data_IF_172107741575
#
_entry.id   IF_172107741575
#
_cell.length_a   1.000
_cell.length_b   1.000
_cell.length_c   1.000
_cell.angle_alpha   90.00
_cell.angle_beta   90.00
_cell.angle_gamma   90.00
#
_symmetry.space_group_name_H-M   'P 1'
#
loop_
_entity.id
_entity.type
_entity.pdbx_description
1 polymer ?
#
# COMPACT_ATOMS: atom_id res chain seq x y z
N UNK A 1 -3.55 4.14 21.89
CA UNK A 1 -2.15 3.72 21.05
C UNK A 1 -1.26 4.54 21.99
N UNK A 2 -0.14 4.28 21.71
CA UNK A 2 0.95 5.26 22.55
C UNK A 2 1.02 6.83 21.92
N UNK A 3 1.42 7.38 23.07
CA UNK A 3 1.48 8.95 23.04
C UNK A 3 2.07 8.90 21.60
N UNK A 4 3.65 8.71 20.92
CA UNK A 4 3.94 8.67 19.57
C UNK A 4 2.72 8.56 18.45
N UNK A 5 2.30 7.04 18.34
CA UNK A 5 1.32 6.99 17.58
C UNK A 5 0.15 7.79 17.14
N UNK A 6 -0.20 8.19 18.77
CA UNK A 6 -1.24 9.30 18.77
C UNK A 6 -0.67 10.56 18.10
N UNK A 7 0.20 10.72 18.04
CA UNK A 7 0.93 12.23 17.33
C UNK A 7 0.49 12.23 16.14
N UNK A 8 1.15 11.09 15.43
CA UNK A 8 1.31 11.27 14.25
C UNK A 8 -0.48 10.73 13.34
N UNK A 9 -1.39 10.43 14.28
CA UNK A 9 -2.28 9.89 13.61
C UNK A 9 -3.25 11.26 13.73
N UNK A 10 -3.06 11.91 14.58
CA UNK A 10 -4.08 13.40 14.95
C UNK A 10 -3.41 14.49 14.57
N UNK A 11 -2.42 14.73 14.07
CA UNK A 11 -1.66 15.54 13.63
C UNK A 11 -1.32 15.52 12.02
N UNK A 12 -1.47 16.49 11.39
CA UNK A 12 -1.45 16.75 9.79
C UNK A 12 0.62 17.09 9.98
N UNK A 13 1.46 16.06 9.72
CA UNK A 13 2.88 16.54 10.27
C UNK A 13 2.97 16.30 8.70
N UNK A 14 4.03 17.44 8.42
CA UNK A 14 4.65 17.47 6.68
C UNK A 14 6.42 17.24 7.54
N UNK A 15 7.14 16.91 5.90
CA UNK A 15 8.45 16.88 6.41
C UNK A 15 8.74 18.20 6.56
N UNK A 16 8.61 19.29 6.40
CA UNK A 16 9.24 20.83 7.08
C UNK A 16 8.62 21.08 8.43
N UNK A 17 7.65 19.49 9.42
CA UNK A 17 7.87 19.60 11.03
C UNK A 17 9.36 18.77 11.17
N UNK A 18 10.06 17.97 10.49
CA UNK A 18 11.30 17.95 11.04
C UNK A 18 12.38 18.46 11.02
N UNK A 19 12.34 18.95 12.29
CA UNK A 19 14.04 19.93 12.46
C UNK A 19 14.60 19.54 13.55
N UNK A 20 15.67 19.95 13.69
CA UNK A 20 16.88 19.53 14.65
C UNK A 20 15.89 19.73 16.08
N UNK A 21 16.02 19.07 16.96
CA UNK A 21 14.92 18.86 17.90
C UNK A 21 13.68 19.46 18.16
N UNK A 22 12.82 18.76 16.90
CA UNK A 22 11.20 19.26 17.06
C UNK A 22 10.51 17.84 17.64
N UNK A 23 9.48 18.41 18.18
CA UNK A 23 8.86 17.11 18.80
C UNK A 23 8.42 16.14 17.61
N UNK A 24 8.56 16.58 16.29
CA UNK A 24 8.17 15.49 15.63
C UNK A 24 9.26 14.26 15.39
N UNK A 25 10.23 15.25 15.27
CA UNK A 25 11.89 14.30 14.93
C UNK A 25 11.58 13.53 16.81
N UNK A 26 11.32 13.78 17.79
CA UNK A 26 11.21 13.02 18.63
C UNK A 26 10.16 12.16 18.87
N UNK A 27 8.82 12.23 18.48
CA UNK A 27 8.35 11.60 18.52
C UNK A 27 8.40 10.19 17.61
N UNK A 28 8.88 10.79 16.30
CA UNK A 28 9.46 9.73 15.31
C UNK A 28 10.44 8.57 15.83
N UNK A 29 11.27 9.07 16.86
CA UNK A 29 12.41 8.73 17.43
C UNK A 29 11.57 7.43 18.29
N UNK A 30 10.68 7.81 18.44
CA UNK A 30 9.99 7.16 19.64
C UNK A 30 8.73 5.86 18.93
N UNK A 31 8.69 5.92 17.79
CA UNK A 31 7.75 5.35 17.33
C UNK A 31 8.33 3.98 16.96
N UNK A 32 7.80 2.72 17.06
CA UNK A 32 7.61 1.30 16.06
C UNK A 32 6.88 0.74 15.92
N UNK A 33 6.92 -0.81 15.42
CA UNK A 33 6.41 -1.39 15.09
C UNK A 33 5.28 -2.30 15.80
N UNK A 34 5.71 -2.17 17.61
CA UNK A 34 4.75 -2.32 18.16
C UNK A 34 4.06 -1.85 19.08
N UNK A 35 3.97 -0.45 18.86
CA UNK A 35 3.04 0.76 18.83
C UNK A 35 1.77 0.88 17.72
N UNK A 36 2.32 0.44 16.32
CA UNK A 36 0.82 -0.29 15.73
C UNK A 36 0.78 -1.02 15.67
N UNK A 37 0.99 -2.53 16.16
CA UNK A 37 0.72 -3.36 16.67
C UNK A 37 -0.41 -3.59 17.90
N UNK A 38 -0.16 -2.95 18.86
CA UNK A 38 -0.65 -2.65 20.11
C UNK A 38 -1.83 -1.88 19.79
N UNK A 39 -2.04 -0.78 19.35
CA UNK A 39 -3.00 -0.69 18.47
C UNK A 39 -3.75 -0.90 18.12
N UNK A 40 -3.62 -2.11 17.00
CA UNK A 40 -4.23 -3.16 16.06
C UNK A 40 -4.97 -3.47 16.81
N UNK A 41 -3.97 -4.23 17.93
CA UNK A 41 -4.83 -5.18 19.08
C UNK A 41 -5.87 -4.42 19.36
N UNK A 42 -5.97 -3.54 20.06
CA UNK A 42 -6.61 -2.71 21.35
C UNK A 42 -7.73 -2.49 19.98
N UNK A 43 -8.14 -2.08 18.74
CA UNK A 43 -8.98 -1.69 18.24
C UNK A 43 -9.36 -3.16 17.58
N UNK A 44 -9.62 -3.88 18.43
CA UNK A 44 -10.53 -5.48 17.81
C UNK A 44 -11.38 -5.04 18.36
N UNK A 45 -12.00 -4.39 19.70
CA UNK A 45 -12.73 -3.75 20.84
C UNK A 45 -12.98 -2.86 20.06
N UNK A 46 -13.08 -1.95 19.09
CA UNK A 46 -13.25 -0.70 18.90
C UNK A 46 -15.14 -0.98 18.36
N UNK A 47 -15.65 0.43 18.85
CA UNK A 47 -17.28 0.68 18.62
C UNK A 47 -17.33 0.72 17.08
N UNK A 48 -16.21 1.43 16.48
CA UNK A 48 -16.24 1.65 14.94
C UNK A 48 -16.08 -0.21 14.53
N UNK A 49 -17.38 0.03 13.90
CA UNK A 49 -17.19 -1.51 13.04
C UNK A 49 -16.29 -1.77 12.12
N UNK A 50 -16.17 -1.15 10.96
CA UNK A 50 -15.10 -0.94 10.21
C UNK A 50 -13.62 -1.05 11.26
N UNK A 51 -13.16 -0.05 11.89
CA UNK A 51 -11.88 -0.34 12.64
C UNK A 51 -11.94 -1.63 13.01
N UNK A 52 -12.68 -2.01 13.72
CA UNK A 52 -13.08 -3.82 14.32
C UNK A 52 -12.76 -4.87 13.39
N UNK A 53 -13.62 -4.80 12.27
CA UNK A 53 -13.19 -5.29 10.96
C UNK A 53 -12.46 -5.99 10.60
N UNK A 54 -11.62 -4.48 10.19
CA UNK A 54 -10.14 -4.86 9.52
C UNK A 54 -8.78 -5.07 10.89
N UNK A 55 -9.37 -4.58 12.06
CA UNK A 55 -7.99 -4.87 13.32
C UNK A 55 -8.18 -7.05 13.36
N UNK A 56 -9.54 -7.07 13.55
CA UNK A 56 -9.48 -8.66 13.55
C UNK A 56 -9.02 -9.40 12.50
N UNK A 57 -9.12 -8.77 11.08
CA UNK A 57 -8.92 -9.24 10.03
C UNK A 57 -6.93 -9.56 10.02
N UNK A 58 -6.70 -8.01 10.43
CA UNK A 58 -5.39 -7.75 10.46
C UNK A 58 -4.17 -9.08 11.27
N UNK A 59 -4.93 -9.54 12.73
CA UNK A 59 -4.64 -9.87 13.85
C UNK A 59 -4.57 -11.50 13.24
N UNK A 60 -5.99 -11.86 12.99
CA UNK A 60 -5.84 -13.49 12.79
C UNK A 60 -6.02 -13.75 10.84
N UNK A 61 -4.69 -12.74 10.57
CA UNK A 61 -4.23 -12.92 9.00
C UNK A 61 -5.26 -13.54 7.74
N UNK A 62 -6.76 -12.95 8.11
CA UNK A 62 -7.70 -12.88 7.05
C UNK A 62 -7.85 -12.02 6.19
N UNK A 63 -6.71 -12.16 5.31
CA UNK A 63 -6.24 -11.12 4.28
C UNK A 63 -6.76 -10.51 3.40
N UNK A 64 -7.30 -9.99 2.86
CA UNK A 64 -7.74 -9.63 1.79
C UNK A 64 -7.06 -10.47 0.63
N UNK A 65 -8.68 -10.28 -0.15
CA UNK A 65 -8.52 -11.50 -1.94
C UNK A 65 -8.31 -10.56 -2.92
N UNK A 66 -6.94 -10.87 -3.51
CA UNK A 66 -6.52 -10.02 -4.91
C UNK A 66 -7.50 -10.58 -5.66
N UNK A 67 -7.83 -10.06 -6.98
CA UNK A 67 -7.83 -10.60 -7.82
C UNK A 67 -7.93 -9.63 -9.03
N UNK A 68 -7.47 -10.18 -10.54
CA UNK A 68 -7.05 -9.40 -11.41
C UNK A 68 -7.48 -8.68 -12.17
N UNK A 69 -8.61 -7.42 -12.90
CA UNK A 69 -9.12 -6.64 -13.40
C UNK A 69 -8.52 -6.85 -14.97
N UNK A 70 -9.89 -6.79 -15.76
CA UNK A 70 -8.95 -6.72 -17.06
C UNK A 70 -9.50 -5.56 -17.91
N UNK A 71 -10.49 -5.11 -16.83
CA UNK A 71 -11.04 -2.97 -16.86
C UNK A 71 -11.28 -3.02 -15.78
N UNK A 72 -11.12 -1.52 -15.75
CA UNK A 72 -11.73 -0.82 -14.52
C UNK A 72 -13.04 -1.21 -14.16
N UNK A 73 -13.24 -0.74 -12.43
CA UNK A 73 -14.95 -1.45 -12.04
C UNK A 73 -15.66 -0.01 -12.93
N UNK A 74 -16.89 -0.03 -13.10
CA UNK A 74 -18.20 0.61 -13.61
C UNK A 74 -18.53 1.01 -12.10
N UNK A 75 -18.97 2.02 -12.04
CA UNK A 75 -19.79 2.80 -10.80
C UNK A 75 -21.20 1.59 -10.65
N UNK A 76 -21.87 1.21 -11.33
CA UNK A 76 -22.47 -0.09 -10.95
C UNK A 76 -22.08 -1.24 -9.98
N UNK A 77 -20.97 -1.45 -10.71
CA UNK A 77 -19.94 -2.90 -9.65
C UNK A 77 -19.66 -1.98 -8.31
N UNK A 78 -19.45 -0.89 -8.49
CA UNK A 78 -18.60 -0.39 -6.93
C UNK A 78 -20.30 -0.62 -5.96
N UNK A 79 -21.33 0.30 -6.83
CA UNK A 79 -22.44 -0.01 -6.25
C UNK A 79 -22.81 -0.83 -5.71
N UNK A 80 -23.18 -2.11 -6.56
CA UNK A 80 -23.20 -3.35 -5.76
C UNK A 80 -22.32 -4.25 -4.72
N UNK A 81 -20.85 -3.80 -5.00
CA UNK A 81 -19.25 -4.00 -3.41
C UNK A 81 -20.29 -3.19 -2.44
N UNK A 82 -20.40 -2.02 -2.49
CA UNK A 82 -20.91 -1.30 -1.45
C UNK A 82 -21.96 -2.30 -0.61
N UNK A 83 -23.27 -2.60 -1.57
CA UNK A 83 -24.46 -3.16 -0.85
C UNK A 83 -24.23 -4.64 -0.54
N UNK A 84 -23.50 -5.16 -1.22
CA UNK A 84 -23.13 -6.82 -0.76
C UNK A 84 -22.45 -6.34 0.64
N UNK A 85 -21.44 -5.36 1.17
CA UNK A 85 -20.91 -5.54 2.21
C UNK A 85 -21.22 -4.75 3.33
N UNK A 86 -22.23 -4.06 3.11
CA UNK A 86 -23.58 -3.02 3.31
C UNK A 86 -24.25 -4.49 4.63
N UNK A 87 -24.84 -5.12 3.71
CA UNK A 87 -25.30 -6.27 4.02
C UNK A 87 -24.99 -7.57 4.51
N UNK A 88 -23.84 -7.79 4.47
CA UNK A 88 -23.05 -8.96 5.17
C UNK A 88 -22.44 -8.93 6.54
N UNK A 89 -22.04 -7.31 6.91
CA UNK A 89 -21.63 -7.03 7.90
C UNK A 89 -22.41 -6.10 8.57
N UNK A 90 -23.12 -5.59 8.12
CA UNK A 90 -24.06 -4.45 8.67
C UNK A 90 -23.53 -3.20 9.19
N UNK A 91 -23.08 -2.60 7.88
CA UNK A 91 -22.42 -1.27 7.87
C UNK A 91 -23.37 -0.83 6.85
N UNK A 92 -23.28 0.48 6.78
CA UNK A 92 -23.41 1.78 6.22
C UNK A 92 -23.11 1.49 4.42
N UNK A 93 -23.62 2.72 3.75
CA UNK A 93 -22.52 2.02 2.04
C UNK A 93 -21.81 2.63 2.43
N UNK A 94 -21.68 3.80 2.85
CA UNK A 94 -20.09 4.55 3.16
C UNK A 94 -19.21 4.01 4.20
N UNK A 95 -19.90 3.03 4.76
CA UNK A 95 -18.77 1.89 5.28
C UNK A 95 -17.80 1.08 4.50
N UNK A 96 -19.19 0.61 4.18
CA UNK A 96 -18.87 -0.98 3.08
C UNK A 96 -17.79 -0.20 1.68
N UNK A 97 -17.09 0.68 1.91
CA UNK A 97 -15.95 1.20 0.72
C UNK A 97 -14.92 1.07 1.81
N UNK A 98 -14.63 0.76 2.83
CA UNK A 98 -13.93 0.43 3.14
C UNK A 98 -13.00 -1.23 3.10
N UNK A 99 -14.59 -2.02 3.21
CA UNK A 99 -14.32 -3.00 2.73
C UNK A 99 -13.58 -3.96 1.27
N UNK A 100 -13.19 -3.28 0.70
CA UNK A 100 -12.71 -3.20 -1.08
C UNK A 100 -11.88 -2.41 -1.28
N UNK A 101 -10.67 -2.49 -2.27
CA UNK A 101 -10.16 -1.15 -2.50
C UNK A 101 -9.75 -1.74 -4.37
N UNK A 102 -9.89 -0.86 -5.62
CA UNK A 102 -9.08 -1.15 -6.72
C UNK A 102 -7.95 -0.11 -6.77
N UNK A 103 -6.53 -1.39 -7.25
CA UNK A 103 -5.16 -0.57 -6.93
C UNK A 103 -4.88 -1.16 -8.78
N UNK A 104 -4.19 0.22 -9.40
CA UNK A 104 -3.36 0.25 -10.35
C UNK A 104 -2.17 -0.24 -10.34
N UNK A 105 -1.36 -1.13 -10.78
CA UNK A 105 0.27 -1.54 -10.70
C UNK A 105 0.76 -1.52 -11.61
N UNK A 106 1.63 -0.30 -11.80
CA UNK A 106 2.63 -0.25 -12.66
C UNK A 106 4.24 -0.73 -12.55
N UNK A 107 4.50 -1.79 -12.66
CA UNK A 107 5.86 -2.28 -12.61
C UNK A 107 6.61 -1.47 -13.38
N UNK A 108 7.70 -0.76 -13.09
CA UNK A 108 8.98 -0.99 -13.74
C UNK A 108 9.54 -1.95 -13.25
N UNK A 109 10.05 -3.19 -14.61
CA UNK A 109 11.32 -4.23 -14.25
C UNK A 109 12.57 -3.42 -14.33
N UNK A 110 12.76 -2.66 -14.98
CA UNK A 110 13.85 -1.71 -15.13
C UNK A 110 14.15 -0.43 -15.52
N UNK A 111 14.56 1.00 -15.14
CA UNK A 111 14.61 2.24 -15.47
C UNK A 111 15.93 2.79 -15.67
N UNK A 112 16.05 2.91 -16.91
CA UNK A 112 17.65 3.46 -17.41
C UNK A 112 17.55 4.37 -16.67
N UNK A 113 16.67 5.59 -16.06
CA UNK A 113 17.30 6.24 -15.68
C UNK A 113 17.25 6.91 -13.82
N UNK A 114 17.11 5.93 -13.10
CA UNK A 114 17.03 5.84 -12.00
C UNK A 114 17.65 4.35 -11.46
N UNK A 115 17.58 3.28 -12.30
CA UNK A 115 18.08 2.34 -11.72
C UNK A 115 19.39 1.23 -12.94
N UNK A 116 19.90 2.34 -13.59
CA UNK A 116 21.23 1.63 -14.77
C UNK A 116 22.54 0.89 -13.72
N UNK A 117 22.29 0.12 -14.25
CA UNK A 117 23.78 -1.04 -13.77
C UNK A 117 24.32 -0.88 -14.92
N UNK A 118 25.57 0.02 -14.70
CA UNK A 118 26.49 0.16 -14.77
C UNK A 118 27.82 -0.76 -15.44
N UNK A 119 28.22 -1.61 -16.70
CA UNK A 119 29.27 -2.22 -16.30
C UNK A 119 30.45 -1.64 -17.20
N UNK A 120 31.57 -1.61 -16.32
CA UNK A 120 33.00 -1.78 -16.18
C UNK A 120 33.53 -2.76 -17.22
N UNK A 121 33.97 -2.42 -18.45
CA UNK A 121 34.65 -3.36 -18.85
C UNK A 121 36.33 -2.98 -18.41
N UNK A 122 37.39 -3.97 -19.34
CA UNK A 122 38.64 -4.37 -18.81
C UNK A 122 39.38 -2.73 -19.20
N UNK A 123 38.98 -2.63 -20.39
CA UNK A 123 39.85 -1.51 -21.53
C UNK A 123 39.11 0.42 -21.27
N UNK A 124 38.16 -0.10 -19.87
CA UNK A 124 37.63 1.13 -18.78
C UNK A 124 36.59 2.06 -19.31
N UNK A 125 35.77 1.44 -20.53
CA UNK A 125 34.47 1.61 -21.19
C UNK A 125 33.79 1.34 -19.75
N UNK A 126 32.29 1.99 -19.87
CA UNK A 126 31.37 1.73 -19.32
C UNK A 126 30.06 2.13 -20.07
N UNK A 127 29.40 0.79 -19.96
CA UNK A 127 27.98 0.48 -20.40
C UNK A 127 26.73 0.51 -19.30
N UNK A 128 25.86 0.94 -19.90
CA UNK A 128 24.46 0.09 -19.17
C UNK A 128 24.15 -1.42 -19.59
N UNK A 129 24.03 -2.05 -18.51
CA UNK A 129 23.62 -3.51 -18.66
C UNK A 129 22.76 -3.79 -19.77
N UNK A 130 21.83 -3.07 -19.99
CA UNK A 130 20.69 -2.73 -20.89
C UNK A 130 21.36 -2.85 -22.53
N UNK A 131 22.58 -1.61 -22.45
CA UNK A 131 22.95 -2.20 -23.97
C UNK A 131 24.37 -2.71 -24.19
N UNK A 132 24.60 -3.58 -23.25
CA UNK A 132 26.00 -4.32 -22.87
C UNK A 132 25.09 -5.65 -23.23
N UNK A 133 24.00 -6.32 -22.79
CA UNK A 133 23.49 -7.88 -23.21
C UNK A 133 22.98 -8.10 -24.66
N UNK A 134 23.56 -8.35 -24.90
CA UNK A 134 22.69 -9.24 -26.47
C UNK A 134 21.03 -10.22 -26.14
N UNK A 135 21.26 -10.71 -24.88
CA UNK A 135 20.20 -11.34 -24.53
C UNK A 135 19.01 -10.60 -23.78
N UNK A 136 19.56 -9.28 -23.28
CA UNK A 136 18.17 -8.68 -22.76
C UNK A 136 17.42 -7.92 -23.78
N UNK A 137 16.29 -8.75 -24.22
CA UNK A 137 14.96 -7.71 -24.98
C UNK A 137 14.68 -6.46 -23.81
N UNK A 138 14.73 -5.47 -24.01
CA UNK A 138 14.75 -4.57 -23.57
C UNK A 138 13.36 -3.71 -23.65
N UNK A 139 13.24 -3.65 -24.71
CA UNK A 139 11.61 -3.84 -24.99
C UNK A 139 10.67 -4.23 -23.79
N UNK A 140 11.16 -5.52 -23.62
CA UNK A 140 10.27 -6.53 -22.90
C UNK A 140 10.31 -5.61 -21.57
N UNK A 141 11.48 -5.38 -21.39
CA UNK A 141 11.89 -5.29 -20.34
C UNK A 141 11.37 -3.35 -19.97
N UNK A 142 10.99 -2.93 -20.76
CA UNK A 142 10.74 -1.61 -20.70
C UNK A 142 8.99 -1.29 -20.48
N UNK A 143 9.08 -2.35 -21.22
CA UNK A 143 7.27 -2.07 -21.30
C UNK A 143 6.69 -2.26 -19.92
N UNK A 144 6.03 -1.59 -19.48
CA UNK A 144 4.96 -0.73 -18.29
C UNK A 144 3.76 -1.99 -17.95
N UNK A 145 3.79 -3.03 -17.77
CA UNK A 145 2.46 -3.81 -18.05
C UNK A 145 1.43 -2.73 -16.87
N UNK A 146 0.17 -2.47 -17.40
CA UNK A 146 -0.85 -1.60 -16.15
C UNK A 146 -1.57 -3.14 -15.80
N UNK A 147 -1.18 -3.72 -14.83
CA UNK A 147 -2.35 -4.04 -13.90
C UNK A 147 -2.65 -3.67 -13.03
N UNK A 148 -4.39 -4.05 -13.02
CA UNK A 148 -5.65 -3.55 -12.06
C UNK A 148 -5.62 -4.64 -11.65
N UNK A 149 -6.01 -4.44 -10.30
CA UNK A 149 -6.56 -5.49 -9.38
C UNK A 149 -7.39 -4.75 -8.29
N UNK A 150 -8.36 -5.83 -8.33
CA UNK A 150 -9.59 -5.42 -6.79
C UNK A 150 -9.07 -6.52 -5.59
N UNK A 151 -8.63 -5.69 -4.13
CA UNK A 151 -8.79 -6.17 -2.86
C UNK A 151 -10.17 -5.98 -2.20
N UNK A 152 -10.53 -7.23 -1.88
CA UNK A 152 -11.94 -7.70 -1.37
C UNK A 152 -11.59 -8.57 0.00
N UNK A 153 -11.82 -7.78 1.28
CA UNK A 153 -12.61 -8.32 2.39
C UNK A 153 -13.21 -9.53 2.84
N UNK A 154 -12.62 -10.56 3.14
CA UNK A 154 -13.01 -11.96 3.05
C UNK A 154 -14.27 -11.78 4.20
N UNK A 155 -15.58 -11.94 3.42
CA UNK A 155 -17.14 -12.24 4.33
C UNK A 155 -17.22 -13.90 4.35
#
# INVERSE_FOLDING_TARGET
>A
CSPALRYFLYQNVTFADFGVHSEALEQYALLDDNDVLSAIKAWISSEDKVLSALSKSFINRQLFRGELLDAPLTDAQKKELNQTYAEALGLTEEEAQYMWSEHVSTSNTYSEKADSIDILYSDGRVRDIAEASEILDLESLTRKPIKRYIFKYRI
#
